data_IF_016362721291
#
_entry.id   IF_016362721291
#
_cell.length_a   1.000
_cell.length_b   1.000
_cell.length_c   1.000
_cell.angle_alpha   90.00
_cell.angle_beta   90.00
_cell.angle_gamma   90.00
#
_symmetry.space_group_name_H-M   'P 1'
#
loop_
_entity.id
_entity.type
_entity.pdbx_description
1 polymer ?
#
# COMPACT_ATOMS: atom_id res chain seq x y z
N UNK A 1 -24.08 -15.26 2.55
CA UNK A 1 -25.39 -15.25 3.86
C UNK A 1 -25.65 -16.00 4.45
N UNK A 2 -26.51 -16.57 3.64
CA UNK A 2 -26.58 -18.02 4.17
C UNK A 2 -26.33 -18.98 5.44
N UNK A 3 -24.91 -19.50 4.85
CA UNK A 3 -23.78 -20.50 5.19
C UNK A 3 -23.34 -19.63 6.45
N UNK A 4 -23.30 -18.04 6.64
CA UNK A 4 -22.93 -17.09 7.95
C UNK A 4 -23.99 -17.51 8.81
N UNK A 5 -25.37 -17.66 8.59
CA UNK A 5 -26.53 -17.70 9.51
C UNK A 5 -26.37 -18.97 9.95
N UNK A 6 -26.64 -20.00 8.80
CA UNK A 6 -26.02 -21.22 9.43
C UNK A 6 -25.09 -21.93 10.56
N UNK A 7 -23.92 -21.02 10.70
CA UNK A 7 -22.97 -21.25 11.27
C UNK A 7 -23.13 -20.72 12.49
N UNK A 8 -24.06 -19.46 12.57
CA UNK A 8 -24.61 -19.04 13.83
C UNK A 8 -25.27 -19.66 14.81
N UNK A 9 -25.87 -20.76 14.32
CA UNK A 9 -26.83 -21.77 15.20
C UNK A 9 -26.23 -22.96 15.24
N UNK A 10 -24.77 -23.66 14.60
CA UNK A 10 -24.20 -24.86 14.79
C UNK A 10 -23.52 -24.93 15.97
N UNK A 11 -23.05 -23.89 16.35
CA UNK A 11 -21.91 -23.50 17.19
C UNK A 11 -22.16 -23.80 18.66
N UNK A 12 -22.05 -24.87 19.58
CA UNK A 12 -22.41 -25.46 20.90
C UNK A 12 -23.17 -24.33 21.94
N UNK A 13 -22.40 -23.09 21.63
CA UNK A 13 -23.03 -22.07 22.89
C UNK A 13 -23.17 -20.87 21.95
N UNK A 14 -24.05 -20.23 21.89
CA UNK A 14 -24.56 -19.06 21.26
C UNK A 14 -23.63 -17.82 21.68
N UNK A 15 -23.11 -17.26 20.65
CA UNK A 15 -22.12 -16.07 20.65
C UNK A 15 -22.81 -14.88 21.63
N UNK A 16 -22.46 -14.12 22.07
CA UNK A 16 -23.01 -13.33 23.58
C UNK A 16 -23.19 -12.57 22.77
N UNK A 17 -23.18 -11.76 21.42
CA UNK A 17 -23.43 -11.11 20.57
C UNK A 17 -23.16 -11.55 19.55
N UNK A 18 -24.68 -11.82 18.57
CA UNK A 18 -24.79 -12.13 17.16
C UNK A 18 -24.01 -11.25 16.43
N UNK A 19 -24.55 -9.98 16.72
CA UNK A 19 -24.04 -8.82 15.96
C UNK A 19 -22.56 -8.39 15.86
N UNK A 20 -21.51 -9.05 16.43
CA UNK A 20 -20.22 -9.11 16.92
C UNK A 20 -19.74 -10.76 16.02
N UNK A 21 -20.30 -11.51 15.94
CA UNK A 21 -20.13 -12.45 15.03
C UNK A 21 -20.50 -12.44 13.74
N UNK A 22 -21.42 -12.05 13.84
CA UNK A 22 -21.92 -11.14 11.94
C UNK A 22 -20.84 -10.41 11.17
N UNK A 23 -20.03 -9.47 12.33
CA UNK A 23 -19.00 -8.43 11.65
C UNK A 23 -17.82 -9.52 11.33
N UNK A 24 -17.59 -10.22 12.38
CA UNK A 24 -16.16 -10.86 12.35
C UNK A 24 -16.08 -12.06 11.30
N UNK A 25 -17.56 -12.64 11.07
CA UNK A 25 -17.59 -13.38 10.12
C UNK A 25 -18.21 -12.68 8.52
N UNK A 26 -18.63 -11.84 8.25
CA UNK A 26 -18.45 -10.90 7.28
C UNK A 26 -17.46 -10.22 6.82
N UNK A 27 -16.85 -9.63 7.61
CA UNK A 27 -15.43 -9.14 7.57
C UNK A 27 -14.48 -10.26 7.21
N UNK A 28 -14.30 -11.57 7.60
CA UNK A 28 -13.34 -12.34 7.44
C UNK A 28 -14.18 -13.75 5.82
N UNK A 29 -15.28 -13.56 5.71
CA UNK A 29 -15.95 -14.07 4.55
C UNK A 29 -15.72 -13.11 3.44
N UNK A 30 -15.44 -11.64 3.35
CA UNK A 30 -15.22 -10.60 2.37
C UNK A 30 -13.92 -11.72 1.37
N UNK A 31 -14.09 -12.42 0.82
CA UNK A 31 -12.94 -12.73 0.04
C UNK A 31 -11.73 -11.54 -0.28
N UNK A 32 -10.86 -11.41 0.42
CA UNK A 32 -9.54 -10.17 -0.12
C UNK A 32 -10.21 -10.00 -2.05
N UNK A 33 -10.55 -9.19 -2.32
CA UNK A 33 -11.12 -9.24 -3.20
C UNK A 33 -9.91 -8.79 -4.15
N UNK A 34 -9.96 -9.71 -5.39
CA UNK A 34 -8.75 -10.16 -6.04
C UNK A 34 -8.21 -8.45 -6.68
N UNK A 35 -9.40 -7.78 -6.94
CA UNK A 35 -9.36 -6.44 -7.17
C UNK A 35 -8.66 -5.48 -6.25
N UNK A 36 -8.74 -5.89 -5.22
CA UNK A 36 -8.00 -5.02 -3.83
C UNK A 36 -6.60 -5.45 -3.87
N UNK A 37 -6.18 -6.74 -4.16
CA UNK A 37 -4.87 -7.19 -3.87
C UNK A 37 -4.19 -6.54 -5.29
N UNK A 38 -5.01 -6.64 -6.12
CA UNK A 38 -4.20 -5.94 -7.56
C UNK A 38 -3.93 -4.44 -7.80
N UNK A 39 -4.91 -3.85 -6.49
CA UNK A 39 -5.00 -2.25 -6.46
C UNK A 39 -3.51 -2.44 -5.65
N UNK A 40 -3.47 -2.87 -4.10
CA UNK A 40 -2.48 -3.31 -3.50
C UNK A 40 -0.69 -3.14 -4.20
N UNK A 41 -0.70 -4.17 -5.36
CA UNK A 41 -0.04 -4.57 -5.78
C UNK A 41 0.86 -2.92 -6.59
N UNK A 42 -0.06 -2.79 -7.16
CA UNK A 42 -0.49 -1.61 -8.30
C UNK A 42 0.66 -0.40 -7.45
N UNK A 43 -0.16 -0.02 -6.39
CA UNK A 43 0.36 1.23 -5.60
C UNK A 43 1.54 0.42 -5.29
N UNK A 44 2.20 -0.73 -4.78
CA UNK A 44 3.21 -0.93 -4.31
C UNK A 44 4.57 -0.70 -5.28
N UNK A 45 3.98 -0.97 -6.41
CA UNK A 45 4.78 -0.97 -7.81
C UNK A 45 5.33 0.63 -8.40
N UNK A 46 4.17 1.27 -7.55
CA UNK A 46 4.51 2.69 -8.22
C UNK A 46 5.05 3.52 -7.30
N UNK A 47 5.30 3.39 -6.32
CA UNK A 47 6.22 4.07 -5.23
C UNK A 47 7.12 3.56 -5.28
N UNK A 48 7.64 2.36 -5.30
CA UNK A 48 8.95 2.16 -5.90
C UNK A 48 9.72 3.16 -7.30
N UNK A 49 8.56 2.82 -7.99
CA UNK A 49 9.43 3.49 -9.29
C UNK A 49 9.36 5.16 -8.85
N UNK A 50 8.37 5.31 -8.10
CA UNK A 50 8.60 6.97 -7.47
C UNK A 50 9.66 7.13 -6.83
N UNK A 51 9.92 6.50 -5.84
CA UNK A 51 11.19 6.95 -5.11
C UNK A 51 12.51 6.62 -6.01
N UNK A 52 12.14 5.42 -6.63
CA UNK A 52 13.74 5.46 -8.16
C UNK A 52 14.06 6.85 -8.95
N UNK A 53 12.95 7.21 -8.90
CA UNK A 53 12.87 8.98 -9.74
C UNK A 53 13.52 9.82 -9.01
N UNK A 54 12.78 9.69 -7.78
CA UNK A 54 13.65 10.59 -6.54
C UNK A 54 14.98 10.52 -6.60
N UNK A 55 15.47 9.54 -6.25
CA UNK A 55 16.63 9.56 -6.03
C UNK A 55 17.40 10.05 -6.94
N UNK A 56 16.91 9.27 -8.27
CA UNK A 56 17.65 9.69 -9.62
C UNK A 56 17.87 11.61 -9.99
N UNK A 57 16.38 11.98 -9.40
CA UNK A 57 16.82 13.39 -9.84
C UNK A 57 17.37 14.24 -8.66
N UNK A 58 17.34 13.70 -7.56
CA UNK A 58 18.60 14.18 -6.78
C UNK A 58 19.55 14.31 -6.92
N UNK A 59 20.55 12.79 -7.67
CA UNK A 59 21.08 12.94 -8.00
C UNK A 59 22.01 13.43 -8.95
N UNK A 60 20.91 13.93 -10.18
CA UNK A 60 21.42 14.86 -11.41
C UNK A 60 21.19 16.34 -10.60
N UNK A 61 20.42 16.62 -9.86
CA UNK A 61 20.48 17.90 -9.09
C UNK A 61 21.98 18.32 -8.36
N UNK A 62 22.34 17.24 -7.70
CA UNK A 62 23.82 17.41 -7.27
C UNK A 62 24.73 17.38 -7.93
N UNK A 63 24.54 16.66 -9.02
CA UNK A 63 25.80 17.03 -10.17
C UNK A 63 26.00 18.12 -11.32
N UNK A 64 24.46 18.67 -11.33
CA UNK A 64 24.38 20.02 -11.81
C UNK A 64 24.56 20.88 -10.78
N UNK A 65 24.43 20.93 -9.92
CA UNK A 65 25.20 22.23 -9.22
C UNK A 65 26.60 21.96 -8.72
N UNK A 66 27.15 20.78 -8.84
CA UNK A 66 28.60 20.65 -8.52
C UNK A 66 29.59 20.89 -10.03
N UNK A 67 29.03 20.82 -11.41
CA UNK A 67 29.03 21.82 -12.44
C UNK A 67 28.88 22.65 -12.61
N UNK A 68 27.90 23.58 -11.88
CA UNK A 68 28.04 25.17 -12.06
C UNK A 68 29.06 26.01 -11.11
N UNK A 69 29.20 25.16 -9.97
CA UNK A 69 30.59 25.54 -9.23
C UNK A 69 31.21 25.87 -9.69
N UNK A 70 32.17 24.43 -10.33
CA UNK A 70 33.13 24.57 -11.13
C UNK A 70 33.37 25.36 -12.39
N UNK A 71 32.28 25.91 -13.09
CA UNK A 71 32.51 26.69 -14.29
C UNK A 71 32.67 28.19 -13.21
N UNK A 72 31.84 28.35 -12.65
CA UNK A 72 31.98 29.59 -11.73
C UNK A 72 33.53 29.77 -11.14
N UNK A 73 34.15 29.06 -10.81
CA UNK A 73 35.48 29.31 -10.54
C UNK A 73 36.62 29.52 -11.52
N UNK A 74 36.08 28.66 -12.59
CA UNK A 74 37.32 28.99 -14.01
C UNK A 74 37.15 29.95 -14.28
N UNK A 75 36.07 30.33 -14.27
CA UNK A 75 35.92 32.00 -14.85
C UNK A 75 36.86 33.28 -14.24
N UNK A 76 36.89 33.16 -13.15
CA UNK A 76 37.21 34.09 -12.08
C UNK A 76 38.52 34.30 -12.13
N UNK A 77 39.46 33.39 -12.92
CA UNK A 77 40.88 33.34 -13.10
C UNK A 77 41.22 34.57 -14.38
#
# INVERSE_FOLDING_TARGET
>A
LFAVLVALYEEPEKPNSALDFLKHHLGALAPENPEIEALRLEVAEMKEKYEAVLEENKNLKAKVQVYLVSLSSSTSH
#
